data_IF_494871472204
#
_entry.id   IF_494871472204
#
_cell.length_a   1.000
_cell.length_b   1.000
_cell.length_c   1.000
_cell.angle_alpha   90.00
_cell.angle_beta   90.00
_cell.angle_gamma   90.00
#
_symmetry.space_group_name_H-M   'P 1'
#
loop_
_entity.id
_entity.type
_entity.pdbx_description
1 polymer ?
#
# COMPACT_ATOMS: atom_id res chain seq x y z
N UNK A 1 9.10 3.18 -46.94
CA UNK A 1 9.05 2.48 -45.86
C UNK A 1 9.08 3.24 -44.57
N UNK A 2 8.02 3.01 -43.81
CA UNK A 2 8.25 3.67 -42.45
C UNK A 2 9.49 3.30 -41.23
N UNK A 3 9.53 4.29 -39.90
CA UNK A 3 10.62 4.37 -39.61
C UNK A 3 10.25 3.42 -38.01
N UNK A 4 10.44 3.01 -37.61
CA UNK A 4 10.75 2.22 -35.70
C UNK A 4 11.88 2.56 -35.55
N UNK A 5 11.40 3.46 -34.42
CA UNK A 5 12.00 4.39 -33.92
C UNK A 5 11.10 4.10 -32.22
N UNK A 6 10.86 2.94 -32.00
CA UNK A 6 10.51 2.55 -30.74
C UNK A 6 11.44 1.76 -29.33
N UNK A 7 12.80 2.06 -29.58
CA UNK A 7 13.98 1.41 -28.72
C UNK A 7 14.43 2.28 -27.25
N UNK A 8 13.92 3.72 -27.57
CA UNK A 8 15.17 4.89 -27.10
C UNK A 8 14.22 4.99 -25.36
N UNK A 9 13.47 5.20 -25.08
CA UNK A 9 12.72 5.44 -24.17
C UNK A 9 12.34 4.81 -22.64
N UNK A 10 12.14 3.50 -23.33
CA UNK A 10 11.80 2.29 -21.81
C UNK A 10 13.35 2.05 -20.65
N UNK A 11 14.35 2.52 -21.51
CA UNK A 11 15.67 1.86 -20.65
C UNK A 11 15.66 3.02 -19.41
N UNK A 12 15.37 4.20 -19.47
CA UNK A 12 15.49 5.38 -18.47
C UNK A 12 14.40 5.48 -17.36
N UNK A 13 13.29 4.30 -17.02
CA UNK A 13 12.40 4.40 -16.35
C UNK A 13 12.56 3.82 -15.39
N UNK A 14 13.54 2.54 -15.31
CA UNK A 14 13.56 1.89 -13.76
C UNK A 14 14.72 2.47 -13.61
N UNK A 15 15.99 2.50 -14.00
CA UNK A 15 17.16 3.21 -13.40
C UNK A 15 16.93 4.49 -12.37
N UNK A 16 15.89 5.53 -13.31
CA UNK A 16 15.91 6.93 -12.58
C UNK A 16 15.29 6.15 -11.39
N UNK A 17 14.26 5.26 -11.41
CA UNK A 17 12.88 4.85 -10.41
C UNK A 17 14.02 4.40 -9.05
N UNK A 18 14.85 3.19 -9.50
CA UNK A 18 15.66 2.76 -8.52
C UNK A 18 16.45 4.07 -7.89
N UNK A 19 17.35 4.65 -8.54
CA UNK A 19 17.69 5.94 -7.60
C UNK A 19 16.91 7.22 -7.08
N UNK A 20 15.61 6.99 -7.77
CA UNK A 20 14.47 7.97 -6.74
C UNK A 20 14.09 7.46 -5.47
N UNK A 21 14.06 6.04 -5.67
CA UNK A 21 13.67 5.33 -4.16
C UNK A 21 14.84 5.25 -3.43
N UNK A 22 16.14 5.16 -3.19
CA UNK A 22 16.95 5.29 -2.85
C UNK A 22 17.47 6.44 -2.21
N UNK A 23 17.30 7.20 -3.02
CA UNK A 23 17.41 8.89 -1.99
C UNK A 23 16.32 9.48 -1.22
N UNK A 24 14.86 9.40 -1.44
CA UNK A 24 14.05 9.38 -0.71
C UNK A 24 13.71 8.74 0.52
N UNK A 25 14.65 6.87 0.06
CA UNK A 25 14.43 6.50 1.18
C UNK A 25 15.97 6.86 2.34
N UNK A 26 16.58 7.47 1.70
CA UNK A 26 18.62 7.82 2.53
C UNK A 26 19.11 6.68 2.45
N UNK A 27 18.83 5.67 1.44
CA UNK A 27 19.78 4.24 1.36
C UNK A 27 20.99 4.90 0.33
N UNK A 28 22.06 4.11 -0.17
CA UNK A 28 23.23 4.19 -0.33
C UNK A 28 22.32 4.39 -1.75
N UNK A 29 23.14 5.10 -3.07
CA UNK A 29 22.34 4.89 -4.53
C UNK A 29 22.84 3.35 -4.84
N UNK A 30 21.93 2.94 -5.88
CA UNK A 30 22.49 1.65 -6.68
C UNK A 30 23.84 1.11 -7.28
N UNK A 31 24.18 0.31 -6.82
CA UNK A 31 25.43 -0.07 -7.53
C UNK A 31 25.56 -1.21 -8.88
N UNK A 32 25.58 -0.82 -10.02
CA UNK A 32 25.59 -1.97 -10.81
C UNK A 32 27.11 -2.03 -11.41
N UNK A 33 26.69 -3.60 -11.02
CA UNK A 33 27.88 -4.70 -12.08
C UNK A 33 27.63 -5.50 -13.46
N UNK A 34 28.55 -5.56 -14.15
CA UNK A 34 28.54 -6.12 -15.48
C UNK A 34 29.33 -7.32 -15.59
N UNK A 35 28.88 -8.41 -16.01
CA UNK A 35 30.03 -9.32 -16.30
C UNK A 35 29.61 -9.83 -17.83
N UNK A 36 30.75 -9.77 -18.49
CA UNK A 36 30.50 -9.94 -20.25
C UNK A 36 30.73 -11.72 -19.75
N UNK A 37 29.99 -12.46 -20.53
CA UNK A 37 29.80 -14.05 -20.82
C UNK A 37 30.14 -14.22 -22.26
N UNK A 38 30.26 -15.63 -22.37
CA UNK A 38 30.08 -16.05 -23.71
C UNK A 38 31.59 -15.93 -24.53
N UNK A 39 31.84 -16.11 -26.09
CA UNK A 39 32.85 -16.05 -26.95
C UNK A 39 32.93 -15.03 -27.35
N UNK A 40 34.00 -14.24 -27.65
CA UNK A 40 34.59 -13.54 -28.18
C UNK A 40 33.67 -12.08 -29.17
N UNK A 41 33.51 -13.43 -30.07
CA UNK A 41 32.55 -12.70 -31.15
C UNK A 41 31.05 -12.66 -31.24
N UNK A 42 30.34 -13.35 -30.01
CA UNK A 42 29.51 -13.49 -29.49
C UNK A 42 29.16 -13.06 -27.81
N UNK A 43 29.35 -12.24 -27.54
CA UNK A 43 29.58 -11.57 -26.07
C UNK A 43 27.96 -11.44 -25.78
N UNK A 44 27.53 -11.76 -24.60
CA UNK A 44 26.64 -11.65 -23.78
C UNK A 44 26.94 -11.34 -22.13
N UNK A 45 26.15 -10.44 -21.65
CA UNK A 45 25.90 -9.46 -20.27
C UNK A 45 25.15 -9.89 -19.89
N UNK A 46 25.62 -10.30 -18.16
CA UNK A 46 24.78 -10.37 -17.11
C UNK A 46 24.99 -9.08 -16.48
N UNK A 47 24.06 -8.78 -15.35
CA UNK A 47 23.86 -7.39 -14.90
C UNK A 47 23.13 -7.24 -13.47
N UNK A 48 23.97 -7.11 -12.53
CA UNK A 48 23.53 -7.35 -11.21
C UNK A 48 23.74 -5.77 -10.50
N UNK A 49 22.55 -5.72 -9.71
CA UNK A 49 22.63 -4.48 -9.40
C UNK A 49 22.40 -4.55 -7.55
N UNK A 50 22.89 -3.87 -6.62
CA UNK A 50 22.98 -3.73 -5.43
C UNK A 50 22.00 -2.45 -4.63
N UNK A 51 21.34 -2.68 -4.03
CA UNK A 51 20.14 -1.87 -3.22
C UNK A 51 19.94 -2.40 -2.31
N UNK A 52 20.31 -1.21 -1.19
CA UNK A 52 20.17 -1.84 0.32
C UNK A 52 20.66 -2.92 0.59
N UNK A 53 21.97 -3.37 0.71
CA UNK A 53 22.40 -4.38 0.75
C UNK A 53 21.99 -5.85 -0.20
N UNK A 54 21.24 -5.80 -0.53
CA UNK A 54 20.71 -6.80 -1.75
C UNK A 54 21.09 -6.75 -3.34
N UNK A 55 21.70 -8.06 -3.41
CA UNK A 55 21.83 -7.95 -4.99
C UNK A 55 20.56 -8.47 -5.98
N UNK A 56 20.47 -7.77 -7.28
CA UNK A 56 19.32 -8.23 -8.35
C UNK A 56 20.08 -8.67 -9.65
N UNK A 57 20.02 -9.63 -9.66
CA UNK A 57 20.98 -10.18 -11.10
C UNK A 57 19.68 -10.25 -12.19
N UNK A 58 20.26 -10.16 -13.39
CA UNK A 58 19.44 -9.85 -14.81
C UNK A 58 18.70 -11.36 -15.14
N UNK A 59 17.87 -11.39 -15.25
CA UNK A 59 17.28 -12.80 -16.23
C UNK A 59 17.58 -13.30 -16.98
N UNK A 60 18.96 -13.92 -17.11
CA UNK A 60 19.42 -14.43 -18.26
C UNK A 60 20.28 -13.69 -18.35
N UNK A 61 21.04 -13.79 -20.06
CA UNK A 61 22.11 -12.53 -20.36
C UNK A 61 21.71 -12.00 -22.05
N UNK A 62 22.16 -10.43 -22.04
CA UNK A 62 21.30 -9.78 -22.88
C UNK A 62 22.92 -9.52 -23.72
N UNK A 63 22.89 -9.31 -24.93
CA UNK A 63 23.49 -8.99 -26.15
C UNK A 63 24.15 -6.98 -26.00
N UNK A 64 23.63 -6.88 -25.31
CA UNK A 64 23.64 -5.46 -24.88
C UNK A 64 24.13 -5.05 -23.41
N UNK A 65 24.73 -4.69 -22.69
CA UNK A 65 25.07 -4.08 -21.31
C UNK A 65 24.16 -3.36 -20.79
N UNK A 66 23.41 -2.27 -21.50
CA UNK A 66 21.99 -1.45 -21.12
C UNK A 66 20.96 -2.35 -20.92
N UNK A 67 21.40 -3.23 -21.77
CA UNK A 67 19.60 -4.47 -21.76
C UNK A 67 19.66 -5.09 -20.36
N UNK A 68 20.84 -5.94 -20.17
CA UNK A 68 21.39 -6.69 -18.73
C UNK A 68 20.72 -5.36 -17.79
N UNK A 69 21.25 -4.10 -17.55
CA UNK A 69 21.54 -3.15 -16.67
C UNK A 69 19.92 -2.84 -16.26
N UNK A 70 19.23 -2.68 -17.33
CA UNK A 70 17.83 -2.07 -17.72
C UNK A 70 16.80 -3.68 -16.75
N UNK A 71 17.29 -4.94 -16.93
CA UNK A 71 16.67 -5.89 -16.66
C UNK A 71 16.59 -6.41 -14.95
N UNK A 72 18.07 -6.27 -14.78
CA UNK A 72 18.40 -6.04 -13.23
C UNK A 72 17.65 -5.43 -12.36
N UNK A 73 17.82 -3.93 -12.84
CA UNK A 73 17.19 -2.71 -12.75
C UNK A 73 15.25 -3.21 -12.10
N UNK A 74 14.84 -3.35 -13.13
CA UNK A 74 13.26 -3.81 -13.71
C UNK A 74 13.12 -5.22 -11.96
N UNK A 75 14.23 -6.15 -12.31
CA UNK A 75 14.01 -7.02 -11.08
C UNK A 75 14.18 -6.90 -9.74
N UNK A 76 15.18 -5.63 -9.67
CA UNK A 76 15.33 -4.77 -8.26
C UNK A 76 14.04 -4.10 -7.59
N UNK A 77 13.70 -3.34 -8.54
CA UNK A 77 12.22 -2.57 -8.32
C UNK A 77 11.06 -3.71 -8.00
N UNK A 78 10.94 -4.16 -9.17
CA UNK A 78 9.54 -5.26 -8.52
C UNK A 78 9.87 -5.74 -7.36
N UNK A 79 10.82 -6.39 -6.68
CA UNK A 79 11.07 -7.24 -5.56
C UNK A 79 10.92 -6.50 -4.51
N UNK A 80 11.33 -4.67 -4.64
CA UNK A 80 11.17 -3.97 -3.57
C UNK A 80 9.87 -3.71 -3.39
N UNK A 81 9.00 -3.50 -4.45
CA UNK A 81 7.84 -2.92 -4.71
C UNK A 81 6.99 -4.25 -4.20
N UNK A 82 7.29 -5.34 -4.25
CA UNK A 82 6.45 -6.70 -3.92
C UNK A 82 6.94 -6.90 -2.15
N UNK A 83 8.16 -7.02 -1.89
CA UNK A 83 8.39 -6.84 -0.89
C UNK A 83 7.57 -5.52 0.39
N UNK A 84 7.79 -4.41 -0.26
CA UNK A 84 6.89 -3.00 0.32
C UNK A 84 5.39 -3.47 0.57
N UNK A 85 5.19 -4.90 -0.04
CA UNK A 85 3.58 -5.15 -0.20
C UNK A 85 3.60 -6.46 0.48
N UNK A 86 3.76 -7.15 0.82
CA UNK A 86 4.83 -8.78 1.28
C UNK A 86 5.35 -8.30 2.22
N UNK A 87 5.95 -7.42 3.03
CA UNK A 87 6.51 -7.59 4.27
C UNK A 87 5.90 -7.79 5.26
N UNK A 88 5.50 -9.01 5.10
CA UNK A 88 4.95 -9.48 7.02
C UNK A 88 5.12 -9.39 7.69
N UNK A 89 5.40 -8.29 8.19
CA UNK A 89 4.77 -8.00 9.46
C UNK A 89 3.43 -7.47 9.52
N UNK A 90 2.44 -8.16 10.38
CA UNK A 90 1.59 -7.91 10.57
C UNK A 90 0.92 -6.52 11.03
N UNK A 91 0.63 -6.18 9.47
CA UNK A 91 0.02 -4.43 9.89
C UNK A 91 -1.19 -4.48 10.82
N UNK A 92 -0.77 -4.06 12.30
CA UNK A 92 -1.44 -4.00 12.98
C UNK A 92 -2.46 -3.08 12.36
N UNK A 93 -3.98 -3.77 12.20
CA UNK A 93 -5.11 -3.25 11.67
C UNK A 93 -5.57 -1.85 12.39
N UNK A 94 -5.35 -1.65 13.82
CA UNK A 94 -5.20 -0.32 14.42
C UNK A 94 -4.93 0.59 14.08
N UNK A 95 -3.33 0.25 13.78
CA UNK A 95 -2.36 1.26 13.40
C UNK A 95 -2.88 2.10 11.75
N UNK A 96 -2.97 1.31 10.96
CA UNK A 96 -3.78 1.98 9.50
C UNK A 96 -5.60 2.94 10.00
N UNK A 97 -6.24 2.20 10.95
CA UNK A 97 -7.02 3.69 11.66
C UNK A 97 -6.68 4.51 12.01
N UNK A 98 -5.36 4.42 12.72
CA UNK A 98 -4.89 6.11 13.92
C UNK A 98 -4.65 6.62 12.47
N UNK A 99 -4.02 5.98 11.14
CA UNK A 99 -3.56 7.26 10.49
C UNK A 99 -4.65 7.87 9.14
N UNK A 100 -5.48 6.69 9.16
CA UNK A 100 -6.59 7.35 8.28
C UNK A 100 -7.91 6.59 8.33
N UNK A 101 -8.56 7.41 9.27
CA UNK A 101 -10.36 7.46 9.65
C UNK A 101 -11.13 7.38 8.14
N UNK A 102 -10.70 7.77 7.16
CA UNK A 102 -11.73 7.60 6.07
C UNK A 102 -12.39 6.70 5.54
N UNK A 103 -11.83 5.67 5.75
CA UNK A 103 -12.30 3.89 5.29
C UNK A 103 -12.99 3.60 6.16
N UNK A 104 -13.19 4.02 7.67
CA UNK A 104 -13.69 3.33 8.78
C UNK A 104 -15.47 2.88 8.47
N UNK A 105 -16.64 3.98 7.65
CA UNK A 105 -17.54 3.30 7.80
C UNK A 105 -17.60 2.58 6.51
N UNK A 106 -16.84 2.20 5.46
CA UNK A 106 -16.85 1.41 4.27
C UNK A 106 -16.66 0.14 4.98
N UNK A 107 -15.54 -0.39 5.62
CA UNK A 107 -14.91 -1.57 6.46
C UNK A 107 -15.86 -1.82 7.06
N UNK A 108 -16.28 -1.18 8.30
CA UNK A 108 -17.65 -1.69 9.42
C UNK A 108 -18.94 -2.11 8.11
N UNK A 109 -19.48 -1.27 7.24
CA UNK A 109 -20.44 -1.73 6.46
C UNK A 109 -20.11 -3.44 5.67
N UNK A 110 -18.67 -3.37 5.44
CA UNK A 110 -18.50 -4.56 5.08
C UNK A 110 -18.88 -5.75 5.64
N UNK A 111 -18.36 -5.34 7.14
CA UNK A 111 -18.55 -6.38 8.11
C UNK A 111 -19.56 -6.67 8.52
N UNK A 112 -20.76 -5.83 8.90
CA UNK A 112 -22.21 -5.94 9.18
C UNK A 112 -22.61 -6.92 8.13
N UNK A 113 -22.10 -6.59 6.69
CA UNK A 113 -22.65 -7.57 5.74
C UNK A 113 -21.78 -9.45 6.08
N UNK A 114 -20.68 -9.33 5.98
CA UNK A 114 -20.37 -10.38 6.38
C UNK A 114 -20.34 -11.05 7.32
N UNK A 115 -20.81 -10.35 8.15
CA UNK A 115 -21.61 -10.93 9.56
C UNK A 115 -22.75 -11.24 9.66
N UNK A 116 -23.43 -10.75 8.72
CA UNK A 116 -25.19 -11.25 8.45
C UNK A 116 -25.55 -9.85 9.45
N UNK A 117 -25.27 -8.76 9.94
CA UNK A 117 -25.53 -7.83 10.70
C UNK A 117 -26.30 -7.12 10.35
N UNK A 118 -27.07 -6.54 11.37
CA UNK A 118 -27.91 -5.05 10.45
C UNK A 118 -26.77 -4.25 10.37
N UNK A 119 -27.42 -2.99 9.43
CA UNK A 119 -26.86 -1.77 8.76
C UNK A 119 -26.64 -1.14 10.17
N UNK A 120 -25.43 -0.71 10.06
CA UNK A 120 -24.81 0.36 11.19
C UNK A 120 -25.33 1.88 11.14
N UNK A 121 -26.20 2.03 11.83
CA UNK A 121 -26.66 3.11 12.07
C UNK A 121 -25.81 4.44 12.83
N UNK A 122 -25.97 5.64 12.14
CA UNK A 122 -25.34 6.67 12.88
C UNK A 122 -26.03 7.84 13.60
N UNK A 123 -26.29 8.55 14.66
CA UNK A 123 -26.69 9.41 15.45
C UNK A 123 -25.79 10.28 15.48
N UNK A 124 -25.80 11.50 14.60
CA UNK A 124 -24.82 13.05 14.95
C UNK A 124 -25.42 14.18 15.58
N UNK A 125 -24.82 14.72 15.94
CA UNK A 125 -25.59 15.88 16.94
C UNK A 125 -24.41 16.76 16.67
N UNK A 126 -24.90 17.85 16.61
CA UNK A 126 -24.26 19.20 17.27
C UNK A 126 -24.26 20.07 17.71
N UNK A 127 -23.77 20.18 18.83
CA UNK A 127 -23.90 20.71 20.46
C UNK A 127 -23.76 22.52 19.87
N UNK A 128 -24.75 23.29 20.17
CA UNK A 128 -24.44 24.61 20.38
C UNK A 128 -23.68 25.31 20.92
N UNK A 129 -22.99 25.83 19.91
CA UNK A 129 -21.61 26.79 20.18
C UNK A 129 -20.98 27.81 19.50
N UNK A 130 -19.82 28.88 19.76
CA UNK A 130 -19.41 29.55 18.75
C UNK A 130 -18.61 28.81 18.12
N UNK A 131 -18.21 27.62 18.06
CA UNK A 131 -17.49 27.01 17.12
C UNK A 131 -18.20 25.49 17.18
N UNK A 132 -18.40 25.41 15.32
CA UNK A 132 -19.21 24.10 15.31
C UNK A 132 -17.94 22.58 15.33
N UNK A 133 -18.72 22.11 16.48
CA UNK A 133 -17.98 20.69 16.50
C UNK A 133 -19.14 19.56 16.40
N UNK A 134 -18.80 18.31 16.16
CA UNK A 134 -19.17 17.17 15.63
C UNK A 134 -19.46 15.84 16.57
N UNK A 135 -20.77 15.56 17.11
CA UNK A 135 -20.70 14.07 18.03
C UNK A 135 -21.08 13.17 17.45
N UNK A 136 -20.55 11.69 16.89
CA UNK A 136 -21.58 10.58 16.40
C UNK A 136 -21.63 9.28 16.99
N UNK A 137 -22.86 8.88 17.38
CA UNK A 137 -22.93 7.30 18.08
C UNK A 137 -23.27 6.87 17.01
N UNK A 138 -22.61 5.43 17.38
CA UNK A 138 -22.85 4.50 15.88
C UNK A 138 -23.67 3.48 16.50
N UNK A 139 -24.45 2.49 16.33
CA UNK A 139 -25.32 1.76 16.59
C UNK A 139 -24.88 0.08 15.38
N UNK A 140 -24.56 -0.56 16.59
CA UNK A 140 -24.06 -1.98 15.78
C UNK A 140 -24.50 -3.08 16.69
N UNK A 141 -25.22 -4.05 16.19
CA UNK A 141 -25.63 -5.27 16.44
C UNK A 141 -26.18 -4.75 18.44
N UNK A 142 -27.09 -4.04 18.32
CA UNK A 142 -27.62 -3.22 19.60
C UNK A 142 -26.64 -2.72 20.72
N UNK A 143 -25.32 -2.78 20.29
CA UNK A 143 -24.27 -1.86 20.78
C UNK A 143 -23.72 -1.19 20.50
N UNK A 144 -23.24 0.55 21.55
CA UNK A 144 -23.33 2.09 21.14
C UNK A 144 -21.93 2.53 21.30
N UNK A 145 -21.54 2.68 19.86
CA UNK A 145 -20.08 3.27 20.30
C UNK A 145 -19.89 4.60 19.76
N UNK A 146 -20.05 5.55 20.91
CA UNK A 146 -19.21 6.52 20.77
C UNK A 146 -17.84 7.37 20.33
N UNK A 147 -17.92 8.16 19.21
CA UNK A 147 -16.67 8.83 18.50
C UNK A 147 -16.03 9.86 19.41
N UNK A 148 -14.85 9.99 19.36
CA UNK A 148 -14.14 11.54 19.24
C UNK A 148 -15.14 12.41 18.77
N UNK A 149 -15.07 13.81 19.17
CA UNK A 149 -15.27 15.18 18.16
C UNK A 149 -14.66 14.93 17.04
N UNK A 150 -15.37 15.31 15.71
CA UNK A 150 -15.40 15.60 14.24
C UNK A 150 -15.60 17.30 14.04
N UNK A 151 -14.48 17.48 13.31
CA UNK A 151 -14.92 18.97 12.65
C UNK A 151 -15.91 19.16 12.02
N UNK A 152 -16.36 17.87 11.43
CA UNK A 152 -17.92 17.90 10.78
C UNK A 152 -18.45 16.48 10.96
N UNK A 153 -19.87 16.76 10.26
CA UNK A 153 -20.64 15.38 10.42
C UNK A 153 -20.03 14.08 9.71
N UNK A 154 -19.21 13.77 8.90
CA UNK A 154 -18.48 13.06 8.31
C UNK A 154 -17.24 11.98 9.15
N UNK A 155 -16.67 13.35 9.73
CA UNK A 155 -15.54 12.98 10.16
C UNK A 155 -15.94 12.68 11.69
N UNK A 156 -16.53 12.93 12.84
CA UNK A 156 -17.70 12.51 13.83
C UNK A 156 -17.88 11.30 13.27
N UNK A 157 -18.29 10.61 12.13
CA UNK A 157 -18.89 9.40 11.87
C UNK A 157 -18.13 8.41 11.26
N UNK A 158 -16.59 8.71 11.10
CA UNK A 158 -15.84 8.16 10.69
C UNK A 158 -15.07 7.70 12.02
N UNK A 159 -14.82 8.42 12.60
CA UNK A 159 -14.58 8.36 14.41
C UNK A 159 -15.46 7.65 15.52
N UNK A 160 -16.41 7.09 15.36
CA UNK A 160 -17.69 6.54 15.90
C UNK A 160 -17.61 5.23 15.06
N UNK A 161 -17.27 4.88 13.89
CA UNK A 161 -17.01 3.60 13.30
C UNK A 161 -15.93 3.03 13.63
N UNK A 162 -14.76 3.82 13.91
CA UNK A 162 -13.12 3.48 14.43
C UNK A 162 -13.54 2.60 15.79
N UNK A 163 -14.31 3.25 16.74
CA UNK A 163 -14.11 2.87 17.85
C UNK A 163 -15.03 1.40 17.87
N UNK A 164 -15.90 1.45 17.02
CA UNK A 164 -16.43 0.09 16.65
C UNK A 164 -15.30 -1.05 16.10
N UNK A 165 -14.76 -0.62 15.36
CA UNK A 165 -13.66 -2.15 14.56
C UNK A 165 -12.78 -2.18 16.12
N UNK A 166 -12.10 -0.95 16.67
CA UNK A 166 -11.33 -1.21 17.86
C UNK A 166 -12.39 -2.18 18.64
N UNK A 167 -13.02 -1.94 19.03
CA UNK A 167 -14.02 -2.99 19.44
C UNK A 167 -14.20 -4.51 19.35
N UNK A 168 -14.24 -4.42 17.86
CA UNK A 168 -14.48 -5.73 17.54
C UNK A 168 -13.78 -6.59 17.21
N UNK A 169 -12.20 -5.90 17.15
CA UNK A 169 -10.30 -6.20 16.99
C UNK A 169 -10.27 -6.70 18.47
N UNK A 170 -10.45 -6.14 19.61
CA UNK A 170 -10.33 -6.59 20.74
C UNK A 170 -11.15 -7.94 21.47
N UNK A 171 -12.58 -8.02 20.67
CA UNK A 171 -13.48 -8.97 20.90
C UNK A 171 -12.77 -10.62 21.46
N UNK A 172 -13.07 -11.11 22.36
CA UNK A 172 -12.70 -12.61 22.31
C UNK A 172 -12.88 -13.53 21.71
N UNK A 173 -13.89 -13.12 20.70
CA UNK A 173 -14.28 -13.70 19.50
C UNK A 173 -13.45 -13.90 18.27
N UNK A 174 -12.72 -15.05 18.25
CA UNK A 174 -11.75 -15.04 17.19
C UNK A 174 -11.77 -14.89 16.06
N UNK A 175 -13.44 -15.15 15.33
CA UNK A 175 -13.78 -15.41 13.94
C UNK A 175 -14.01 -14.00 13.79
N UNK A 176 -14.87 -13.26 14.58
CA UNK A 176 -15.16 -11.59 14.52
C UNK A 176 -13.77 -10.58 14.24
N UNK A 177 -12.66 -11.20 14.96
CA UNK A 177 -11.67 -10.60 14.87
C UNK A 177 -10.95 -10.30 14.01
N UNK A 178 -11.02 -12.20 12.97
CA UNK A 178 -10.85 -12.56 11.74
C UNK A 178 -10.46 -12.00 10.98
N UNK A 179 -12.06 -11.82 10.62
CA UNK A 179 -12.87 -11.21 9.25
C UNK A 179 -12.95 -9.20 9.31
N UNK A 180 -12.82 -9.15 11.02
CA UNK A 180 -12.33 -7.58 10.29
C UNK A 180 -11.04 -7.47 9.95
N UNK A 181 -9.89 -8.37 10.38
CA UNK A 181 -8.68 -7.53 9.98
C UNK A 181 -8.56 -7.99 8.50
N UNK A 182 -8.90 -9.51 7.71
CA UNK A 182 -9.17 -9.10 6.56
C UNK A 182 -9.75 -7.98 6.23
N UNK A 183 -10.95 -7.78 6.41
CA UNK A 183 -11.46 -6.84 5.57
C UNK A 183 -10.85 -4.86 5.39
N UNK A 184 -9.97 -4.90 6.87
CA UNK A 184 -9.35 -3.70 6.90
C UNK A 184 -7.91 -3.67 5.74
N UNK A 185 -7.39 -4.87 6.01
CA UNK A 185 -6.18 -5.07 4.89
C UNK A 185 -6.71 -5.31 3.63
N UNK A 186 -7.80 -6.19 2.94
CA UNK A 186 -7.99 -6.01 1.80
C UNK A 186 -8.55 -4.16 0.95
N UNK A 187 -9.42 -3.18 2.15
CA UNK A 187 -9.55 -2.12 1.86
C UNK A 187 -8.33 -1.19 1.67
N UNK A 188 -7.64 -1.53 2.94
CA UNK A 188 -6.28 -0.96 2.91
C UNK A 188 -5.34 -1.36 1.71
N UNK A 189 -5.07 -2.31 1.23
CA UNK A 189 -4.56 -3.11 0.11
C UNK A 189 -4.97 -1.85 -1.54
N UNK A 190 -6.36 -1.81 -1.67
CA UNK A 190 -7.34 -1.73 -2.92
C UNK A 190 -6.81 0.20 -2.71
N UNK A 191 -6.50 0.62 -1.65
CA UNK A 191 -6.95 2.20 -1.79
C UNK A 191 -5.32 3.04 -2.24
N UNK A 192 -4.42 1.90 -1.41
CA UNK A 192 -2.74 2.23 -1.39
C UNK A 192 -2.41 1.55 -3.00
N UNK A 193 -2.70 0.65 -3.59
CA UNK A 193 -2.75 0.23 -5.15
C UNK A 193 -3.57 1.43 -6.08
N UNK A 194 -5.11 1.78 -5.46
CA UNK A 194 -4.82 3.13 -6.34
C UNK A 194 -4.04 4.45 -6.57
N UNK A 195 -3.50 4.88 -5.00
CA UNK A 195 -2.92 5.60 -4.77
C UNK A 195 -1.55 5.22 -5.67
N UNK A 196 -0.82 4.10 -5.86
CA UNK A 196 0.72 3.41 -6.79
C UNK A 196 0.46 4.34 -7.89
N UNK A 197 -1.12 4.15 -8.63
CA UNK A 197 -1.45 4.09 -10.07
C UNK A 197 -1.64 5.98 -9.95
N UNK A 198 -1.51 6.66 -9.25
CA UNK A 198 -2.15 7.98 -9.49
C UNK A 198 -0.91 8.46 -9.51
N UNK A 199 0.65 8.11 -9.18
CA UNK A 199 2.01 8.46 -8.99
C UNK A 199 2.74 8.27 -10.77
N UNK A 200 1.54 7.53 -11.24
CA UNK A 200 2.65 7.09 -12.90
C UNK A 200 1.49 7.79 -14.22
#
# INVERSE_FOLDING_TARGET
MARNIVGGLQHHMYKSRLQEYTQKSCLQPPVYTIVKEGAEHSPNFRATVLVDGKKYASQGTFQRRKSAEHNAAMIALHSIQKRMNDDGCPINPKSILNEDTTLCKSILNEYALKMHLEHPAYYTVQPQGLIPVFASTLVLNGVNYTGGIGRNKKDAEQLAAREAIFSSLDSADSASATIMSEIIESKYKDVRAASVFLKF
#
